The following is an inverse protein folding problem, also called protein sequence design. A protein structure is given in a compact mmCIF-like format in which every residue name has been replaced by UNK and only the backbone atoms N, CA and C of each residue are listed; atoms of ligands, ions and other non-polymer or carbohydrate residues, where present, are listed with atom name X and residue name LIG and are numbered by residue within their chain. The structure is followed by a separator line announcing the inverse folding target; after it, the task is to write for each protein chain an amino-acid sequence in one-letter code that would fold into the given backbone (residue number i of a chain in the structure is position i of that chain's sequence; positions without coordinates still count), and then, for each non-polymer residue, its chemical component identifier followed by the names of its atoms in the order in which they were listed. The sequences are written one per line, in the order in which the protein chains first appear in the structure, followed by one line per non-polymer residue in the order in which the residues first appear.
data_IF_152884472031
#
_entry.id   IF_152884472031
#
_cell.length_a   1.000
_cell.length_b   1.000
_cell.length_c   1.000
_cell.angle_alpha   90.00
_cell.angle_beta   90.00
_cell.angle_gamma   90.00
#
_symmetry.space_group_name_H-M   'P 1'
#
loop_
_entity.id
_entity.type
_entity.pdbx_description
1 polymer ?
#
# COMPACT_ATOMS: atom_id res chain seq x y z
N UNK A 1 18.02 9.98 17.80
CA UNK A 1 18.34 8.54 17.07
C UNK A 1 17.56 8.43 15.60
N UNK A 2 18.50 7.43 15.04
CA UNK A 2 18.30 7.38 13.25
C UNK A 2 16.86 7.01 13.04
N UNK A 3 15.97 7.00 12.42
CA UNK A 3 14.91 6.25 12.46
C UNK A 3 14.86 5.33 11.65
N UNK A 4 14.32 3.89 11.90
CA UNK A 4 14.62 2.76 10.93
C UNK A 4 13.94 3.07 9.56
N UNK A 5 14.78 2.50 8.44
CA UNK A 5 14.51 2.59 7.08
C UNK A 5 13.44 1.63 7.07
N UNK A 6 12.48 1.73 6.08
CA UNK A 6 11.57 0.94 6.08
C UNK A 6 11.95 0.48 3.84
N UNK A 7 12.19 0.03 3.47
CA UNK A 7 12.58 -0.63 2.17
C UNK A 7 10.99 -0.39 1.71
N UNK A 8 10.59 0.57 0.84
CA UNK A 8 9.28 -0.28 -0.14
C UNK A 8 9.73 -0.31 -1.68
N UNK A 9 8.79 -1.29 -1.80
CA UNK A 9 8.76 -1.97 -3.40
C UNK A 9 7.58 -1.37 -4.07
N UNK A 10 7.36 -0.41 -4.97
CA UNK A 10 5.96 0.14 -5.72
C UNK A 10 5.33 -1.09 -6.69
N UNK A 11 4.54 -1.93 -7.19
CA UNK A 11 4.37 -2.71 -8.05
C UNK A 11 3.03 -1.82 -9.06
N UNK A 12 3.23 -1.16 -9.91
CA UNK A 12 2.45 -0.14 -10.54
C UNK A 12 3.06 1.31 -10.68
N UNK A 13 3.36 1.72 -12.01
CA UNK A 13 3.74 3.07 -11.79
C UNK A 13 2.63 4.34 -12.52
N UNK A 14 1.22 3.55 -12.91
CA UNK A 14 0.62 4.94 -13.36
C UNK A 14 -0.26 5.94 -12.60
N UNK A 15 -1.61 6.09 -12.41
CA UNK A 15 -2.20 7.00 -11.89
C UNK A 15 -1.53 6.47 -10.29
N UNK A 16 -2.29 5.73 -9.43
CA UNK A 16 -2.15 5.26 -7.84
C UNK A 16 -0.45 4.93 -7.67
N UNK A 17 0.27 4.96 -8.87
CA UNK A 17 1.93 4.74 -8.76
C UNK A 17 1.93 6.09 -8.57
N UNK A 18 1.63 7.06 -8.96
CA UNK A 18 2.25 8.23 -9.07
C UNK A 18 1.86 9.08 -7.58
N UNK A 19 0.26 8.24 -7.26
CA UNK A 19 -0.20 8.99 -6.08
C UNK A 19 0.72 8.74 -4.78
N UNK A 20 1.18 7.59 -4.98
CA UNK A 20 1.85 6.76 -3.57
C UNK A 20 3.47 7.21 -3.43
N UNK A 21 3.79 7.23 -4.94
CA UNK A 21 5.69 7.64 -4.69
C UNK A 21 5.23 9.28 -4.07
N UNK A 22 4.30 10.02 -4.63
CA UNK A 22 4.16 11.65 -3.80
C UNK A 22 3.70 11.18 -1.93
N UNK A 23 3.24 9.85 -1.98
CA UNK A 23 2.92 10.34 -0.72
C UNK A 23 4.09 10.05 -0.03
N UNK A 24 4.82 8.93 0.07
CA UNK A 24 5.91 8.41 0.67
C UNK A 24 6.95 9.74 0.46
N UNK A 25 6.96 10.33 -0.41
CA UNK A 25 8.17 11.82 -0.21
C UNK A 25 7.59 12.65 0.92
N UNK A 26 6.58 12.52 0.97
CA UNK A 26 5.83 13.87 1.76
C UNK A 26 5.71 13.21 3.47
N UNK A 27 5.43 12.04 3.36
CA UNK A 27 5.21 11.32 5.07
C UNK A 27 5.80 11.97 5.98
N UNK A 28 7.30 11.79 5.61
CA UNK A 28 8.11 12.47 6.90
C UNK A 28 8.07 13.64 7.05
N UNK A 29 7.21 14.48 6.24
CA UNK A 29 7.18 16.37 6.48
C UNK A 29 5.86 16.56 7.16
N UNK A 30 5.05 15.46 7.01
CA UNK A 30 3.86 15.82 7.37
C UNK A 30 3.40 15.01 9.24
N UNK A 31 4.43 14.27 9.48
CA UNK A 31 4.61 13.07 10.62
C UNK A 31 5.34 13.30 11.55
N UNK A 32 5.91 14.37 12.58
CA UNK A 32 7.03 14.23 13.33
C UNK A 32 7.18 12.95 13.94
N UNK A 33 6.36 12.18 14.31
CA UNK A 33 6.58 11.14 15.11
C UNK A 33 6.89 9.66 14.76
N UNK A 34 7.07 10.23 13.08
CA UNK A 34 7.44 8.67 12.92
C UNK A 34 8.42 8.25 13.09
N UNK A 35 7.98 6.98 13.49
CA UNK A 35 8.98 5.64 14.07
C UNK A 35 10.20 5.38 12.69
N UNK A 36 9.17 4.80 11.71
CA UNK A 36 10.18 4.43 10.31
C UNK A 36 10.48 5.85 9.58
N UNK A 37 11.05 5.56 8.76
CA UNK A 37 11.21 6.08 7.07
C UNK A 37 11.22 6.11 6.19
N UNK A 38 9.98 5.87 4.86
CA UNK A 38 10.34 4.99 3.74
C UNK A 38 11.21 5.63 3.04
N UNK A 39 11.65 4.23 2.44
CA UNK A 39 12.85 4.27 1.40
C UNK A 39 12.20 4.15 -0.32
N UNK A 40 12.16 4.60 -1.08
CA UNK A 40 11.34 4.16 -2.40
C UNK A 40 12.73 3.24 -3.16
N UNK A 41 12.88 2.27 -2.84
CA UNK A 41 13.89 1.34 -2.98
C UNK A 41 13.70 0.88 -4.81
N UNK A 42 12.49 0.03 -5.27
CA UNK A 42 12.40 0.05 -6.04
C UNK A 42 10.53 0.29 -6.80
N UNK A 43 10.44 0.50 -7.52
CA UNK A 43 9.40 0.64 -8.86
C UNK A 43 9.26 -0.27 -9.78
N UNK A 44 7.91 -1.05 -9.77
CA UNK A 44 8.05 -2.03 -10.89
C UNK A 44 6.90 -2.37 -12.06
N UNK A 45 7.21 -2.49 -13.08
CA UNK A 45 5.97 -2.31 -14.18
C UNK A 45 6.51 -2.98 -15.56
N UNK A 46 5.57 -3.15 -16.01
CA UNK A 46 5.65 -4.12 -17.80
C UNK A 46 6.69 -3.50 -18.72
N UNK A 47 6.59 -2.09 -18.51
CA UNK A 47 7.11 -1.68 -19.72
C UNK A 47 8.30 -0.76 -19.43
N UNK A 48 9.44 -1.45 -19.82
CA UNK A 48 10.42 -1.01 -18.92
C UNK A 48 10.91 0.65 -19.45
N UNK A 49 10.71 1.21 -20.25
CA UNK A 49 11.32 2.69 -20.62
C UNK A 49 9.83 3.42 -20.25
N UNK A 50 8.52 2.66 -19.79
CA UNK A 50 7.68 3.60 -19.15
C UNK A 50 8.24 3.45 -17.46
N UNK A 51 8.89 2.61 -16.88
CA UNK A 51 9.01 2.50 -15.68
C UNK A 51 10.38 3.01 -14.95
N UNK A 52 11.16 2.85 -16.49
CA UNK A 52 12.33 3.58 -15.80
C UNK A 52 12.14 5.21 -15.85
N UNK A 53 11.38 5.89 -16.82
CA UNK A 53 11.14 6.61 -16.44
C UNK A 53 10.23 7.34 -15.12
N UNK A 54 9.11 6.55 -14.56
CA UNK A 54 8.88 7.00 -13.86
C UNK A 54 9.72 6.62 -12.56
N UNK A 55 10.64 5.71 -12.45
CA UNK A 55 11.62 5.86 -11.35
C UNK A 55 12.26 7.22 -11.09
N UNK A 56 13.12 7.67 -12.36
CA UNK A 56 13.73 8.68 -12.45
C UNK A 56 12.95 9.84 -11.72
N UNK A 57 11.79 9.81 -12.40
CA UNK A 57 10.56 11.18 -11.94
C UNK A 57 10.13 11.37 -10.68
N UNK A 58 9.89 10.17 -10.03
CA UNK A 58 9.28 9.90 -8.50
C UNK A 58 10.60 9.74 -7.72
N UNK A 59 11.44 9.74 -7.96
CA UNK A 59 12.88 9.53 -7.09
C UNK A 59 13.12 7.96 -6.29
N UNK A 60 12.45 7.12 -6.95
CA UNK A 60 12.79 5.89 -7.19
C UNK A 60 14.59 4.86 -7.13
N UNK A 61 14.99 4.45 -6.13
CA UNK A 61 16.62 3.93 -6.66
C UNK A 61 16.60 3.29 -7.79
N UNK A 62 15.68 2.17 -7.47
CA UNK A 62 15.88 1.32 -8.65
C UNK A 62 14.53 1.05 -9.47
N UNK A 63 14.36 0.59 -10.97
CA UNK A 63 13.35 0.27 -11.23
C UNK A 63 13.50 -1.67 -11.83
N UNK A 64 12.18 -2.33 -12.00
CA UNK A 64 12.07 -3.46 -12.32
C UNK A 64 11.08 -3.80 -13.41
N UNK A 65 11.23 -5.06 -14.38
CA UNK A 65 9.88 -5.61 -14.82
C UNK A 65 9.18 -6.57 -14.38
N UNK A 66 9.49 -7.34 -13.50
CA UNK A 66 8.78 -8.25 -12.70
C UNK A 66 8.78 -8.17 -11.74
N UNK A 67 7.54 -8.21 -11.14
CA UNK A 67 6.94 -8.52 -9.69
C UNK A 67 7.34 -9.50 -8.65
N UNK A 68 7.68 -10.64 -9.47
CA UNK A 68 7.82 -11.74 -9.31
C UNK A 68 9.73 -11.95 -8.37
N UNK A 69 10.15 -11.13 -9.64
CA UNK A 69 11.89 -11.07 -8.43
C UNK A 69 11.68 -9.85 -7.99
N UNK A 70 11.13 -9.05 -7.58
CA UNK A 70 10.86 -7.77 -7.22
C UNK A 70 10.43 -8.53 -5.39
N UNK A 71 9.51 -8.92 -5.40
CA UNK A 71 9.00 -9.93 -4.07
C UNK A 71 9.89 -10.74 -2.73
N UNK A 72 10.84 -11.29 -3.98
CA UNK A 72 11.39 -12.25 -3.80
C UNK A 72 12.91 -11.47 -3.05
N UNK A 73 13.21 -10.63 -3.09
CA UNK A 73 14.03 -9.38 -2.90
C UNK A 73 14.30 -9.55 -1.29
N UNK A 74 15.58 -9.44 -0.70
CA UNK A 74 15.63 -9.48 0.86
C UNK A 74 15.45 -8.56 1.23
N UNK A 75 16.22 -7.08 0.59
CA UNK A 75 15.87 -5.57 1.07
C UNK A 75 14.99 -5.21 1.39
N UNK A 76 13.55 -5.49 0.38
CA UNK A 76 12.20 -5.33 0.57
C UNK A 76 11.73 -5.57 2.19
N UNK A 77 10.97 -4.60 2.36
CA UNK A 77 9.84 -4.71 3.84
C UNK A 77 8.43 -4.39 3.65
N UNK A 78 8.30 -3.81 2.03
CA UNK A 78 6.62 -3.82 2.35
C UNK A 78 6.94 -3.82 0.67
N UNK A 79 5.80 -4.47 0.14
CA UNK A 79 5.14 -4.05 -0.89
C UNK A 79 3.59 -3.31 -1.06
N UNK A 80 4.24 -2.31 -1.87
CA UNK A 80 2.49 -1.81 -2.43
C UNK A 80 2.58 -2.29 -3.78
N UNK A 81 0.77 -2.22 -3.67
CA UNK A 81 0.39 -3.31 -4.87
C UNK A 81 -0.54 -2.13 -5.52
N UNK A 82 -0.16 -1.33 -6.20
CA UNK A 82 -1.27 -0.46 -7.07
C UNK A 82 -1.77 -0.66 -8.80
N UNK A 83 -1.76 -2.24 -8.91
CA UNK A 83 -1.72 -2.52 -10.29
C UNK A 83 -3.53 -2.43 -10.52
N UNK A 84 -3.67 -3.17 -11.64
CA UNK A 84 -5.11 -3.46 -11.94
C UNK A 84 -5.80 -4.45 -10.89
N UNK A 85 -6.63 -4.38 -10.35
CA UNK A 85 -7.53 -5.42 -9.41
C UNK A 85 -7.08 -7.19 -9.58
N UNK A 86 -7.15 -7.35 -11.01
CA UNK A 86 -7.17 -9.01 -11.09
C UNK A 86 -5.33 -8.87 -11.55
N UNK A 87 -4.72 -8.29 -10.68
CA UNK A 87 -3.20 -8.57 -10.50
C UNK A 87 -2.88 -8.54 -8.84
N UNK A 88 -3.82 -7.73 -7.85
CA UNK A 88 -3.91 -7.74 -6.64
C UNK A 88 -3.94 -8.97 -5.59
N UNK A 89 -4.39 -10.30 -6.09
CA UNK A 89 -4.52 -11.60 -5.73
C UNK A 89 -3.25 -11.83 -5.56
N UNK A 90 -2.58 -11.99 -6.89
CA UNK A 90 -1.44 -12.78 -7.13
C UNK A 90 0.32 -12.23 -6.63
N UNK A 91 -0.07 -11.02 -6.71
CA UNK A 91 0.87 -10.61 -6.57
C UNK A 91 1.06 -9.90 -4.48
N UNK A 92 -0.09 -9.67 -4.17
CA UNK A 92 -0.55 -9.51 -2.64
C UNK A 92 0.25 -11.58 -1.39
N UNK A 93 -0.88 -12.31 -2.38
CA UNK A 93 -0.17 -13.35 -1.87
C UNK A 93 1.25 -13.98 -1.66
N UNK A 94 1.72 -13.35 -3.00
CA UNK A 94 3.39 -13.96 -3.04
C UNK A 94 4.46 -12.98 -2.30
N UNK A 95 3.83 -11.53 -1.80
CA UNK A 95 4.24 -11.12 -0.76
C UNK A 95 3.89 -11.22 0.20
N UNK A 96 2.68 -11.56 0.91
CA UNK A 96 2.66 -12.12 2.23
C UNK A 96 3.74 -13.21 2.36
N UNK A 97 3.64 -14.20 1.75
CA UNK A 97 4.54 -15.63 1.23
C UNK A 97 5.86 -15.62 1.44
N UNK A 98 6.49 -14.50 0.76
CA UNK A 98 7.64 -13.88 1.25
C UNK A 98 8.12 -13.28 2.29
N UNK A 99 7.02 -13.43 3.62
CA UNK A 99 7.52 -12.46 4.55
C UNK A 99 6.94 -10.93 4.33
N UNK A 100 6.74 -10.10 2.99
CA UNK A 100 6.69 -9.07 3.32
C UNK A 100 5.32 -8.18 3.79
N UNK A 101 5.89 -7.38 4.64
CA UNK A 101 4.64 -6.51 4.47
C UNK A 101 3.39 -6.14 2.95
N UNK A 102 2.13 -5.90 3.73
CA UNK A 102 1.59 -5.74 2.14
C UNK A 102 0.57 -4.34 1.92
N UNK A 103 1.03 -3.75 1.49
CA UNK A 103 -0.21 -2.23 1.32
C UNK A 103 -1.21 -2.91 0.11
N UNK A 104 -2.14 -2.86 -0.54
CA UNK A 104 -2.85 -2.76 -1.45
C UNK A 104 -4.07 -1.85 -1.76
N UNK A 105 -3.67 -1.58 -2.91
CA UNK A 105 -5.19 -0.81 -3.82
C UNK A 105 -6.38 -1.34 -3.88
N UNK A 106 -7.84 -0.41 -3.08
CA UNK A 106 -8.82 -0.73 -3.74
C UNK A 106 -9.24 -0.99 -4.81
N UNK A 107 -10.29 -2.32 -5.28
CA UNK A 107 -10.98 -3.45 -4.15
C UNK A 107 -9.75 -4.07 -4.39
N UNK A 108 -9.94 -4.73 -3.03
CA UNK A 108 -9.31 -6.37 -2.22
C UNK A 108 -9.33 -7.14 -3.52
N UNK A 109 -10.14 -7.72 -4.14
CA UNK A 109 -10.24 -7.89 -5.30
C UNK A 109 -10.95 -8.24 -5.92
N UNK A 110 -11.30 -9.13 -6.87
CA UNK A 110 -12.20 -8.82 -8.15
C UNK A 110 -13.55 -10.31 -7.60
N UNK A 111 -12.88 -11.02 -6.35
CA UNK A 111 -14.21 -12.20 -5.93
C UNK A 111 -13.37 -12.08 -4.31
N UNK A 112 -14.78 -12.57 -4.08
CA UNK A 112 -14.57 -13.63 -2.54
C UNK A 112 -13.42 -14.53 -2.23
N UNK A 113 -13.48 -15.49 -3.22
CA UNK A 113 -12.25 -16.46 -3.12
C UNK A 113 -10.92 -15.98 -3.29
N UNK A 114 -10.83 -14.81 -3.95
CA UNK A 114 -9.28 -14.30 -4.11
C UNK A 114 -9.18 -13.59 -2.32
N UNK A 115 -9.80 -12.74 -2.23
CA UNK A 115 -9.92 -11.76 -1.17
C UNK A 115 -9.73 -12.92 0.25
N UNK A 116 -10.45 -14.12 0.02
CA UNK A 116 -10.01 -15.31 1.47
C UNK A 116 -8.40 -15.42 1.25
N UNK A 117 -8.09 -15.66 -0.44
CA UNK A 117 -6.71 -16.48 -0.57
C UNK A 117 -5.79 -15.50 0.53
N UNK A 118 -5.61 -13.93 0.23
CA UNK A 118 -4.96 -12.71 0.57
C UNK A 118 -5.37 -13.40 2.05
N UNK A 119 -5.82 -13.01 2.64
CA UNK A 119 -6.24 -12.50 4.48
C UNK A 119 -6.15 -13.78 5.01
N UNK A 120 -5.90 -15.04 4.11
CA UNK A 120 -4.96 -16.69 4.80
C UNK A 120 -3.80 -16.40 4.87
N UNK A 121 -3.30 -16.16 3.21
CA UNK A 121 -2.08 -15.95 3.29
C UNK A 121 -1.61 -14.53 3.96
N UNK A 122 -1.90 -13.67 4.74
CA UNK A 122 -1.49 -12.53 5.58
C UNK A 122 -1.45 -13.29 7.17
N UNK A 123 -2.67 -13.87 7.06
CA UNK A 123 -2.58 -14.29 8.41
C UNK A 123 -1.80 -15.64 8.96
N UNK A 124 -1.41 -16.57 7.75
CA UNK A 124 -0.42 -17.32 7.95
C UNK A 124 0.85 -17.25 8.51
N UNK A 125 0.89 -15.96 7.51
CA UNK A 125 2.66 -15.38 7.98
C UNK A 125 3.00 -14.43 8.57
N UNK A 126 1.74 -13.98 9.21
CA UNK A 126 1.87 -12.99 10.34
C UNK A 126 2.39 -11.83 10.03
N UNK A 127 2.04 -11.38 8.70
CA UNK A 127 2.94 -9.73 7.93
C UNK A 127 1.79 -8.46 8.37
N UNK A 128 2.28 -7.86 8.62
CA UNK A 128 1.20 -6.07 8.27
C UNK A 128 0.69 -6.12 7.21
N UNK A 129 -0.59 -5.81 7.29
CA UNK A 129 -0.90 -5.39 6.35
C UNK A 129 -2.13 -4.26 5.93
N UNK A 130 -2.47 -3.87 4.74
CA UNK A 130 -3.17 -2.75 4.60
C UNK A 130 -3.89 -2.88 3.35
N UNK A 131 -5.02 -1.92 3.76
CA UNK A 131 -6.13 -1.97 2.14
C UNK A 131 -6.37 -0.31 2.43
N UNK A 132 -6.05 0.30 0.90
CA UNK A 132 -5.84 1.46 0.58
C UNK A 132 -7.36 2.30 0.93
N UNK A 133 -8.10 2.19 1.99
CA UNK A 133 -9.49 2.94 1.79
C UNK A 133 -9.18 4.45 2.34
N UNK A 134 -8.49 5.51 2.18
CA UNK A 134 -7.85 6.28 2.27
C UNK A 134 -9.16 7.91 3.00
N UNK A 135 -10.25 7.28 2.29
CA UNK A 135 -11.00 8.45 3.17
C UNK A 135 -11.37 7.87 4.54
N UNK A 136 -11.27 7.13 4.48
CA UNK A 136 -11.03 6.27 6.50
C UNK A 136 -10.28 7.64 7.64
N UNK A 137 -9.41 7.99 6.42
CA UNK A 137 -8.38 8.70 7.44
C UNK A 137 -8.41 10.49 7.31
N UNK A 138 -9.57 10.64 6.05
CA UNK A 138 -9.97 12.29 6.16
C UNK A 138 -9.86 13.02 7.43
N UNK A 139 -9.82 13.89 7.57
CA UNK A 139 -10.46 14.40 8.71
C UNK A 139 -11.26 14.86 9.25
N UNK A 140 -12.35 15.21 8.38
CA UNK A 140 -13.86 15.14 8.44
C UNK A 140 -14.39 13.74 8.57
N UNK A 141 -14.09 12.52 7.98
CA UNK A 141 -14.58 11.47 8.49
C UNK A 141 -13.97 11.05 9.57
N UNK A 142 -13.29 11.04 9.93
CA UNK A 142 -12.60 10.77 11.43
C UNK A 142 -12.95 11.38 12.30
N UNK A 143 -13.83 12.71 12.08
CA UNK A 143 -14.56 13.52 13.25
C UNK A 143 -15.76 12.83 13.26
N UNK A 144 -16.47 12.48 12.23
CA UNK A 144 -18.03 12.42 11.97
C UNK A 144 -17.73 10.74 13.03
N UNK A 145 -16.79 10.18 12.37
CA UNK A 145 -16.68 8.66 13.25
C UNK A 145 -16.80 9.26 14.94
N UNK A 146 -15.78 9.59 15.04
CA UNK A 146 -15.62 10.50 16.38
C UNK A 146 -17.26 10.98 17.35
N UNK A 147 -17.47 11.96 17.26
CA UNK A 147 -18.43 12.40 17.00
C UNK A 147 -19.91 11.22 17.22
N UNK A 148 -20.09 9.84 16.21
CA UNK A 148 -20.75 8.84 16.41
C UNK A 148 -20.64 8.30 17.64
N UNK A 149 -19.23 7.59 18.06
CA UNK A 149 -18.83 6.92 18.82
C UNK A 149 -19.13 7.44 20.55
N UNK A 150 -18.96 9.14 20.22
CA UNK A 150 -19.10 9.68 21.68
C UNK A 150 -20.69 9.96 21.98
N UNK A 151 -21.84 9.05 20.83
CA UNK A 151 -23.46 9.19 20.84
C UNK A 151 -23.52 10.96 20.85
N UNK A 152 -22.86 11.32 20.21
CA UNK A 152 -23.34 12.98 20.15
C UNK A 152 -23.93 13.21 18.95
N UNK A 153 -24.61 12.28 17.96
CA UNK A 153 -26.00 12.17 17.11
C UNK A 153 -26.65 11.21 17.54
N UNK A 154 -26.90 10.47 18.75
CA UNK A 154 -27.77 9.85 18.90
C UNK A 154 -27.70 9.05 18.35
N UNK A 155 -28.83 7.85 18.30
CA UNK A 155 -29.21 6.51 17.70
C UNK A 155 -28.75 6.73 16.14
N UNK A 156 -28.57 6.35 15.86
CA UNK A 156 -28.33 5.97 14.29
C UNK A 156 -29.60 5.33 13.25
N UNK A 157 -30.60 5.94 12.26
CA UNK A 157 -31.71 5.31 12.00
C UNK A 157 -31.38 4.82 10.64
N UNK A 158 -30.38 5.78 10.13
CA UNK A 158 -30.32 5.70 8.33
C UNK A 158 -29.10 6.48 7.92
N UNK A 159 -28.45 5.66 7.29
CA UNK A 159 -27.06 6.37 6.42
C UNK A 159 -27.21 5.60 5.07
N UNK A 160 -26.82 6.80 4.75
CA UNK A 160 -26.54 6.85 3.13
C UNK A 160 -25.21 7.19 2.50
N UNK A 161 -24.24 6.70 1.23
CA UNK A 161 -23.31 6.25 1.13
C UNK A 161 -22.95 6.38 -0.29
#
# INVERSE_FOLDING_TARGET
MSKRKLNVALIGYQFMGKAHSNAYRQVARFFDDLEVEPVLKVICGRNEENVRKAAQKYGWEEYDTSWERVVERKDIDLVDVSVPGNMHAPIAIAAANAGKMVLCEKPLANTLAEARQMYEAVQKNKVPNALCHNYRFAPAVQLAKQLIDEGRIGKIYHFRG
#
